data_IF_795502660925
#
_entry.id   IF_795502660925
#
_cell.length_a   1.000
_cell.length_b   1.000
_cell.length_c   1.000
_cell.angle_alpha   90.00
_cell.angle_beta   90.00
_cell.angle_gamma   90.00
#
_symmetry.space_group_name_H-M   'P 1'
#
loop_
_entity.id
_entity.type
_entity.pdbx_description
1 polymer ?
#
# COMPACT_ATOMS: atom_id res chain seq x y z
N UNK A 1 -3.21 10.05 -4.34
CA UNK A 1 -2.38 9.39 -3.92
C UNK A 1 -1.12 8.94 -3.80
N UNK A 2 0.02 8.90 -3.25
CA UNK A 2 0.81 9.10 -3.43
C UNK A 2 1.51 7.59 -3.85
N UNK A 3 3.21 7.97 -3.65
CA UNK A 3 3.67 6.72 -4.23
C UNK A 3 4.21 5.77 -3.11
N UNK A 4 3.62 4.60 -2.61
CA UNK A 4 4.07 4.24 -1.73
C UNK A 4 5.50 4.46 -1.12
N UNK A 5 6.63 4.32 -1.87
CA UNK A 5 7.81 4.75 -0.84
C UNK A 5 7.52 6.49 -0.93
N UNK A 6 7.00 6.86 -0.82
CA UNK A 6 7.17 8.40 -0.97
C UNK A 6 6.43 8.59 0.01
N UNK A 7 5.76 8.21 1.02
CA UNK A 7 4.84 8.27 2.43
C UNK A 7 5.59 7.83 3.75
N UNK A 8 5.22 8.21 4.91
CA UNK A 8 6.00 8.03 6.00
C UNK A 8 5.50 6.61 6.38
N UNK A 9 6.02 5.75 6.67
CA UNK A 9 5.50 4.49 7.05
C UNK A 9 5.63 3.89 8.53
N UNK A 10 6.67 4.84 9.31
CA UNK A 10 7.39 4.37 10.45
C UNK A 10 6.51 4.04 11.66
N UNK A 11 5.93 5.07 11.80
CA UNK A 11 4.69 5.09 12.93
C UNK A 11 3.71 3.46 13.17
N UNK A 12 3.43 3.40 14.01
CA UNK A 12 1.69 2.30 14.17
C UNK A 12 1.17 2.62 12.66
N UNK A 13 0.83 1.34 12.43
CA UNK A 13 0.07 2.01 11.01
C UNK A 13 -0.70 0.14 10.93
N UNK A 14 -2.33 0.07 10.64
CA UNK A 14 -3.16 -0.81 9.81
C UNK A 14 -2.53 -0.51 8.26
N UNK A 15 -2.78 -1.53 7.56
CA UNK A 15 -2.82 -1.55 6.13
C UNK A 15 -3.82 -2.55 5.74
N UNK A 16 -4.57 -1.71 5.11
CA UNK A 16 -6.27 -1.95 4.63
C UNK A 16 -5.95 -2.34 2.81
N UNK A 17 -6.02 -3.71 2.53
CA UNK A 17 -6.16 -4.47 1.18
C UNK A 17 -7.61 -4.77 0.58
N UNK A 18 -7.92 -5.10 -0.61
CA UNK A 18 -8.86 -4.94 -1.30
C UNK A 18 -8.68 -6.62 -1.28
N UNK A 19 -10.34 -6.69 -2.10
CA UNK A 19 -10.51 -8.08 -2.62
C UNK A 19 -10.07 -8.08 -3.82
N UNK A 20 -9.84 -9.37 -4.48
CA UNK A 20 -9.23 -9.48 -5.99
C UNK A 20 -10.97 -8.91 -7.04
N UNK A 21 -10.67 -8.31 -7.97
CA UNK A 21 -11.21 -7.51 -8.76
C UNK A 21 -12.43 -6.34 -8.18
N UNK A 22 -12.26 -6.59 -6.91
CA UNK A 22 -13.58 -5.43 -6.28
C UNK A 22 -13.27 -4.74 -6.05
N UNK A 23 -11.52 -4.54 -5.44
CA UNK A 23 -10.46 -4.07 -4.39
C UNK A 23 -10.74 -2.94 -3.41
N UNK A 24 -10.72 -2.15 -2.75
CA UNK A 24 -11.04 -1.90 -1.90
C UNK A 24 -12.20 -1.13 -1.81
N UNK A 25 -13.10 -1.12 -0.24
CA UNK A 25 -15.07 -0.52 -0.56
C UNK A 25 -14.38 0.81 -0.03
N UNK A 26 -15.22 1.53 -1.13
CA UNK A 26 -14.79 3.42 -1.14
C UNK A 26 -15.19 3.53 0.83
N UNK A 27 -15.80 2.75 1.48
CA UNK A 27 -16.28 3.14 3.04
C UNK A 27 -14.92 3.30 4.02
N UNK A 28 -13.95 2.17 3.25
CA UNK A 28 -12.39 2.31 4.16
C UNK A 28 -11.57 3.06 2.93
N UNK A 29 -11.94 3.23 1.89
CA UNK A 29 -11.09 4.43 1.39
C UNK A 29 -11.28 5.70 1.90
N UNK A 30 -12.55 6.14 2.39
CA UNK A 30 -12.13 7.60 2.89
C UNK A 30 -12.10 7.47 4.59
N UNK A 31 -12.27 5.95 5.08
CA UNK A 31 -11.58 6.25 6.53
C UNK A 31 -10.24 6.04 6.73
N UNK A 32 -9.57 5.82 5.37
CA UNK A 32 -7.92 5.77 5.46
C UNK A 32 -7.40 7.22 5.49
N UNK A 33 -6.94 7.25 6.98
CA UNK A 33 -5.80 8.71 6.76
C UNK A 33 -4.85 8.72 5.45
N UNK A 34 -4.30 7.86 4.99
CA UNK A 34 -3.45 7.62 3.71
C UNK A 34 -3.37 6.85 2.41
N UNK A 35 -3.75 6.84 1.43
CA UNK A 35 -3.80 6.26 0.23
C UNK A 35 -2.65 6.51 -0.30
N UNK A 36 -2.14 5.17 -0.67
CA UNK A 36 -0.66 5.06 -1.42
C UNK A 36 -0.78 3.87 -2.65
N UNK A 37 -0.52 4.23 -3.44
CA UNK A 37 -0.64 3.42 -4.49
C UNK A 37 1.03 2.58 -4.77
N UNK A 38 1.02 1.39 -5.81
CA UNK A 38 2.38 1.04 -6.22
C UNK A 38 2.31 1.58 -7.74
N UNK A 39 3.10 1.78 -8.44
CA UNK A 39 3.37 2.33 -9.78
C UNK A 39 3.21 1.39 -10.40
N UNK A 40 2.07 1.21 -11.41
CA UNK A 40 1.99 0.35 -12.77
C UNK A 40 2.42 0.65 -14.22
N UNK A 41 3.45 -0.28 -14.27
CA UNK A 41 5.04 0.42 -15.50
C UNK A 41 4.53 0.02 -16.75
N UNK A 42 3.01 -0.26 -16.67
CA UNK A 42 2.33 -1.46 -17.76
C UNK A 42 0.89 -1.49 -18.05
N UNK A 43 0.79 -2.42 -19.07
CA UNK A 43 -0.99 -2.38 -19.56
C UNK A 43 -1.79 -3.10 -18.28
N UNK A 44 -0.73 -3.91 -17.17
CA UNK A 44 -2.03 -4.26 -16.11
C UNK A 44 -2.53 -3.51 -15.69
N UNK A 45 -3.72 -3.62 -15.06
CA UNK A 45 -4.79 -2.97 -14.10
C UNK A 45 -4.11 -3.16 -12.70
N UNK A 46 -3.82 -4.33 -12.25
CA UNK A 46 -2.93 -4.51 -10.69
C UNK A 46 -1.85 -5.34 -10.75
N UNK A 47 -1.89 -5.61 -9.59
CA UNK A 47 -0.68 -6.52 -9.16
C UNK A 47 -1.72 -7.43 -8.49
N UNK A 48 -1.45 -8.71 -8.28
CA UNK A 48 -2.25 -10.00 -7.42
C UNK A 48 -2.06 -9.00 -5.90
N UNK A 49 -3.11 -9.43 -4.92
CA UNK A 49 -3.63 -8.65 -3.41
C UNK A 49 -1.68 -9.20 -2.74
N UNK A 50 -1.90 -10.51 -3.19
CA UNK A 50 -0.54 -10.75 -2.13
C UNK A 50 0.75 -10.47 -2.64
N UNK A 51 0.61 -9.76 -4.00
CA UNK A 51 2.31 -9.19 -4.28
C UNK A 51 1.59 -7.89 -3.81
N UNK A 52 1.40 -7.15 -3.98
CA UNK A 52 1.13 -5.73 -3.39
C UNK A 52 1.24 -5.75 -1.54
N UNK A 53 0.62 -6.89 -1.27
CA UNK A 53 0.75 -6.57 0.33
C UNK A 53 1.88 -6.75 0.84
N UNK A 54 2.81 -7.85 0.06
CA UNK A 54 4.93 -7.75 0.27
C UNK A 54 4.98 -6.64 0.17
N UNK A 55 4.80 -6.04 -1.06
CA UNK A 55 5.71 -4.75 -1.32
C UNK A 55 5.65 -3.86 -0.54
N UNK A 56 4.50 -3.55 0.09
CA UNK A 56 3.96 -2.62 1.02
C UNK A 56 4.65 -2.78 2.86
N UNK A 57 4.76 -3.86 2.87
CA UNK A 57 4.93 -4.66 4.07
C UNK A 57 6.68 -4.63 4.30
N UNK A 58 7.14 -5.19 3.15
CA UNK A 58 8.56 -5.08 3.05
C UNK A 58 9.27 -3.50 2.94
N UNK A 59 8.50 -2.46 2.25
CA UNK A 59 8.52 -1.10 2.45
C UNK A 59 8.36 -0.41 4.12
N UNK A 60 7.71 -1.37 4.62
CA UNK A 60 7.31 -0.60 6.21
C UNK A 60 8.91 -1.18 6.93
N UNK A 61 9.19 -2.50 6.31
CA UNK A 61 9.95 -3.13 7.16
C UNK A 61 11.41 -2.20 6.90
N UNK A 62 11.89 -2.01 5.39
CA UNK A 62 12.92 -0.82 5.05
C UNK A 62 12.79 0.39 5.61
N UNK A 63 11.82 1.10 5.74
CA UNK A 63 11.71 2.54 6.55
C UNK A 63 12.17 2.39 8.14
N UNK A 64 10.97 1.36 8.71
CA UNK A 64 11.78 0.72 10.14
C UNK A 64 13.24 0.39 10.43
N UNK A 65 13.48 -0.33 9.54
CA UNK A 65 14.91 -0.76 9.43
C UNK A 65 15.99 0.20 9.70
N UNK A 66 15.69 0.76 8.31
CA UNK A 66 17.09 1.93 8.19
C UNK A 66 16.85 3.50 9.02
N UNK A 67 15.67 3.45 9.75
CA UNK A 67 15.72 4.22 10.74
C UNK A 67 15.83 3.94 12.03
N UNK A 68 16.72 2.84 12.48
CA UNK A 68 17.66 2.68 13.60
C UNK A 68 19.21 2.99 13.41
#
# INVERSE_FOLDING_TARGET
EKVYFAEELTGPLALIMGSEGEGISGEYLKLADVKVRIPMLGTIASLNVSVATAVLLYEVVRQRELQK
#
